data_IF_199664791179
#
_entry.id   IF_199664791179
#
_cell.length_a   1.000
_cell.length_b   1.000
_cell.length_c   1.000
_cell.angle_alpha   90.00
_cell.angle_beta   90.00
_cell.angle_gamma   90.00
#
_symmetry.space_group_name_H-M   'P 1'
#
loop_
_entity.id
_entity.type
_entity.pdbx_description
1 polymer ?
#
# COMPACT_ATOMS: atom_id res chain seq x y z
N UNK A 1 19.09 -35.49 22.14
CA UNK A 1 19.71 -34.36 21.39
C UNK A 1 18.71 -33.66 20.06
N UNK A 2 17.79 -34.74 20.10
CA UNK A 2 16.77 -34.35 18.74
C UNK A 2 15.79 -33.29 19.25
N UNK A 3 15.22 -33.79 20.68
CA UNK A 3 14.36 -32.59 21.18
C UNK A 3 14.96 -31.38 21.01
N UNK A 4 16.32 -30.53 21.69
CA UNK A 4 17.05 -29.17 21.96
C UNK A 4 16.66 -28.41 20.42
N UNK A 5 16.98 -29.28 19.14
CA UNK A 5 16.98 -28.17 18.06
C UNK A 5 15.66 -28.02 17.27
N UNK A 6 14.66 -29.02 17.85
CA UNK A 6 12.86 -28.53 17.38
C UNK A 6 12.65 -26.88 18.56
N UNK A 7 13.09 -26.98 19.49
CA UNK A 7 12.64 -25.86 20.15
C UNK A 7 13.93 -24.55 19.59
N UNK A 8 15.08 -24.82 19.51
CA UNK A 8 15.52 -23.95 18.54
C UNK A 8 15.23 -23.17 17.24
N UNK A 9 14.68 -24.23 16.79
CA UNK A 9 14.08 -23.87 15.15
C UNK A 9 12.45 -23.14 15.63
N UNK A 10 11.91 -23.32 16.57
CA UNK A 10 10.64 -22.64 16.80
C UNK A 10 10.69 -21.69 17.39
N UNK A 11 11.97 -21.10 18.36
CA UNK A 11 12.32 -19.69 18.81
C UNK A 11 12.77 -18.69 17.62
N UNK A 12 13.96 -19.51 17.02
CA UNK A 12 14.06 -18.67 15.48
C UNK A 12 12.66 -18.06 15.01
N UNK A 13 12.07 -18.97 14.72
CA UNK A 13 10.81 -18.56 13.86
C UNK A 13 9.93 -17.51 14.49
N UNK A 14 9.55 -17.34 15.35
CA UNK A 14 9.02 -16.57 16.83
C UNK A 14 9.84 -14.87 16.63
N UNK A 15 11.60 -15.22 16.71
CA UNK A 15 12.06 -14.07 16.39
C UNK A 15 12.08 -13.32 15.08
N UNK A 16 12.01 -14.06 13.83
CA UNK A 16 12.17 -13.66 12.95
C UNK A 16 10.61 -12.41 12.63
N UNK A 17 9.09 -13.30 13.63
CA UNK A 17 7.90 -12.68 12.93
C UNK A 17 7.44 -11.65 14.07
N UNK A 18 8.33 -10.86 14.48
CA UNK A 18 8.41 -9.76 15.58
C UNK A 18 9.46 -8.32 14.86
N UNK A 19 10.06 -8.30 13.87
CA UNK A 19 10.52 -7.46 13.87
C UNK A 19 9.56 -5.91 13.42
N UNK A 20 10.68 -4.72 14.05
CA UNK A 20 9.62 -3.57 14.04
C UNK A 20 9.69 -3.19 12.36
N UNK A 21 8.68 -2.44 11.90
CA UNK A 21 8.37 -2.54 10.61
C UNK A 21 9.82 -1.02 10.16
N UNK A 22 10.12 -1.21 9.13
CA UNK A 22 11.18 0.04 9.23
C UNK A 22 10.66 0.78 7.96
N UNK A 23 11.23 2.10 7.82
CA UNK A 23 11.40 2.73 6.65
C UNK A 23 11.56 2.19 5.12
N UNK A 24 12.46 1.44 4.83
CA UNK A 24 13.05 0.84 3.69
C UNK A 24 11.60 -0.23 3.62
N UNK A 25 11.46 -1.07 4.29
CA UNK A 25 10.40 -1.96 4.17
C UNK A 25 9.01 -1.25 3.40
N UNK A 26 8.60 0.05 4.17
CA UNK A 26 7.68 1.25 3.85
C UNK A 26 7.63 1.25 2.22
N UNK A 27 9.12 2.24 2.12
CA UNK A 27 9.39 2.32 0.52
C UNK A 27 9.31 1.59 -0.38
N UNK A 28 9.97 0.20 0.01
CA UNK A 28 9.55 -1.01 -0.91
C UNK A 28 8.27 -1.25 -1.33
N UNK A 29 7.35 -1.76 -0.62
CA UNK A 29 6.03 -1.76 -0.61
C UNK A 29 4.95 -0.53 -1.77
N UNK A 30 5.41 0.59 -1.15
CA UNK A 30 4.56 1.82 -1.88
C UNK A 30 5.30 1.53 -3.15
N UNK A 31 6.94 1.66 -3.66
CA UNK A 31 7.47 1.40 -4.84
C UNK A 31 6.65 0.27 -5.68
N UNK A 32 6.40 -0.94 -4.85
CA UNK A 32 6.04 -1.89 -6.26
C UNK A 32 4.62 -1.52 -6.34
N UNK A 33 3.56 -1.02 -5.67
CA UNK A 33 2.41 -0.34 -5.84
C UNK A 33 2.33 0.83 -6.94
N UNK A 34 3.47 1.38 -6.84
CA UNK A 34 3.06 2.35 -7.89
C UNK A 34 3.70 2.09 -9.04
N UNK A 35 4.71 1.33 -9.34
CA UNK A 35 5.49 0.38 -10.07
C UNK A 35 4.68 -0.23 -10.95
N UNK A 36 3.70 -1.22 -10.34
CA UNK A 36 2.71 -1.93 -11.10
C UNK A 36 1.64 -1.40 -11.53
N UNK A 37 0.61 -0.59 -10.67
CA UNK A 37 -0.32 0.42 -11.09
C UNK A 37 0.10 1.47 -12.39
N UNK A 38 1.39 2.33 -12.70
CA UNK A 38 1.87 2.88 -13.81
C UNK A 38 2.29 1.70 -14.75
N UNK A 39 2.50 0.48 -14.89
CA UNK A 39 2.26 -0.43 -15.66
C UNK A 39 1.09 -0.78 -16.23
N UNK A 40 0.20 -0.82 -15.50
CA UNK A 40 -1.41 -1.67 -15.84
C UNK A 40 -2.80 -0.09 -15.70
N UNK A 41 -2.31 1.16 -15.55
CA UNK A 41 -3.15 2.17 -15.75
C UNK A 41 -3.71 2.24 -16.89
N UNK A 42 -4.07 1.50 -17.69
CA UNK A 42 -4.66 2.00 -19.29
C UNK A 42 -6.38 2.20 -19.42
N UNK A 43 -6.72 3.17 -20.04
CA UNK A 43 -8.03 3.12 -19.83
C UNK A 43 -8.57 3.33 -21.82
N UNK A 44 -10.03 3.02 -21.72
CA UNK A 44 -10.33 3.75 -23.07
C UNK A 44 -11.17 4.78 -22.82
N UNK A 45 -12.21 4.64 -21.07
CA UNK A 45 -12.88 6.04 -20.95
C UNK A 45 -12.91 6.49 -19.75
N UNK A 46 -13.03 7.49 -18.91
CA UNK A 46 -13.06 7.90 -17.61
C UNK A 46 -13.81 7.09 -16.91
N UNK A 47 -14.61 6.54 -17.59
CA UNK A 47 -15.49 4.77 -16.45
C UNK A 47 -14.95 4.13 -16.17
N UNK A 48 -13.67 3.83 -16.92
CA UNK A 48 -12.36 2.66 -16.86
C UNK A 48 -12.10 3.07 -15.58
N UNK A 49 -11.87 4.36 -15.24
CA UNK A 49 -10.74 4.93 -14.20
C UNK A 49 -11.24 4.85 -13.01
N UNK A 50 -10.62 4.52 -11.73
CA UNK A 50 -10.99 4.50 -9.74
C UNK A 50 -9.99 5.16 -9.27
N UNK A 51 -10.79 4.98 -8.06
CA UNK A 51 -9.91 6.11 -6.92
C UNK A 51 -10.23 5.31 -5.54
N UNK A 52 -9.15 4.27 -5.44
CA UNK A 52 -9.10 4.25 -3.93
C UNK A 52 -8.34 4.50 -2.99
N UNK A 53 -8.21 4.67 -1.53
CA UNK A 53 -7.68 5.43 -0.49
C UNK A 53 -6.16 4.70 -0.13
N UNK A 54 -5.18 4.94 -0.05
CA UNK A 54 -3.96 4.30 0.54
C UNK A 54 -3.18 5.10 1.36
N UNK A 55 -2.50 3.97 2.22
CA UNK A 55 -1.88 4.61 2.92
C UNK A 55 -2.30 4.70 4.84
N UNK A 56 -1.81 5.06 5.76
CA UNK A 56 -2.26 5.30 6.71
C UNK A 56 -1.27 6.71 7.43
N UNK A 57 -2.00 8.09 7.58
CA UNK A 57 -1.43 8.86 8.22
C UNK A 57 -1.44 8.64 9.55
N UNK A 58 -0.33 9.36 10.39
CA UNK A 58 -0.67 9.06 11.92
C UNK A 58 -1.76 9.83 12.60
N UNK A 59 -2.21 11.25 12.21
CA UNK A 59 -3.38 11.69 12.91
C UNK A 59 -4.65 11.26 12.10
N UNK A 60 -4.74 9.89 11.29
CA UNK A 60 -5.62 9.34 11.24
C UNK A 60 -5.91 9.53 9.33
N UNK A 61 -6.61 8.25 9.15
CA UNK A 61 -7.11 8.75 7.36
C UNK A 61 -6.09 8.40 6.45
N UNK A 62 -6.56 8.25 5.06
CA UNK A 62 -5.41 8.02 4.15
C UNK A 62 -3.87 8.87 3.79
N UNK A 63 -2.62 8.35 3.22
CA UNK A 63 -1.81 9.60 3.40
C UNK A 63 -2.33 9.79 1.64
N UNK A 64 -3.02 9.45 1.00
CA UNK A 64 -3.45 10.07 -0.07
C UNK A 64 -4.63 9.00 -1.19
N UNK A 65 -4.49 8.99 -2.19
CA UNK A 65 -5.50 8.10 -3.30
C UNK A 65 -4.69 7.10 -4.31
N UNK A 66 -5.06 6.42 -4.86
CA UNK A 66 -4.29 5.62 -5.80
C UNK A 66 -5.17 5.66 -7.26
N UNK A 67 -5.35 6.27 -8.23
CA UNK A 67 -5.95 5.90 -9.67
C UNK A 67 -5.18 4.86 -10.44
N UNK A 68 -6.60 4.07 -10.45
CA UNK A 68 -6.47 3.21 -11.18
C UNK A 68 -6.81 2.09 -12.17
N UNK A 69 -6.93 1.81 -13.23
CA UNK A 69 -7.88 1.38 -14.18
C UNK A 69 -8.43 -0.42 -13.82
N UNK A 70 -10.00 0.13 -13.74
CA UNK A 70 -10.86 -1.14 -13.60
C UNK A 70 -10.45 -2.45 -14.43
N UNK A 71 -10.09 -1.87 -15.84
CA UNK A 71 -10.21 -2.88 -16.45
C UNK A 71 -8.52 -3.86 -16.84
N UNK A 72 -7.95 -3.46 -15.84
CA UNK A 72 -6.67 -4.38 -15.85
C UNK A 72 -7.33 -5.38 -15.26
N UNK A 73 -6.00 -6.38 -15.76
CA UNK A 73 -6.25 -7.62 -15.11
C UNK A 73 -5.32 -7.84 -13.98
N UNK A 74 -5.00 -7.00 -13.01
CA UNK A 74 -4.27 -6.98 -11.46
C UNK A 74 -4.83 -6.21 -10.54
N UNK A 75 -6.11 -5.50 -11.12
CA UNK A 75 -6.77 -4.59 -9.76
C UNK A 75 -6.87 -5.44 -8.64
N UNK A 76 -7.04 -6.79 -8.72
CA UNK A 76 -7.33 -7.37 -6.71
C UNK A 76 -5.59 -7.25 -6.51
N UNK A 77 -4.60 -7.25 -7.56
CA UNK A 77 -3.00 -7.51 -6.73
C UNK A 77 -2.65 -6.00 -6.27
N UNK A 78 -2.98 -4.88 -7.14
CA UNK A 78 -3.44 -3.56 -6.67
C UNK A 78 -4.01 -2.76 -5.39
N UNK A 79 -5.25 -3.38 -5.18
CA UNK A 79 -6.11 -3.61 -4.24
C UNK A 79 -5.49 -4.51 -2.53
N UNK A 80 -4.82 -5.30 -3.00
CA UNK A 80 -4.12 -6.31 -1.93
C UNK A 80 -2.74 -5.57 -1.23
N UNK A 81 -1.72 -4.62 -2.51
CA UNK A 81 -0.91 -4.14 -2.40
C UNK A 81 -1.34 -2.43 -1.53
N UNK A 82 -2.38 -2.16 -2.11
CA UNK A 82 -2.84 -1.22 -1.40
C UNK A 82 -3.29 -1.01 0.34
N UNK A 83 -3.63 -2.18 0.63
CA UNK A 83 -4.29 -2.39 1.72
C UNK A 83 -3.37 -3.16 2.51
N UNK A 84 -2.16 -4.04 1.95
CA UNK A 84 -1.11 -3.89 2.82
C UNK A 84 -0.04 -3.02 3.19
N UNK A 85 0.07 -1.64 1.92
CA UNK A 85 0.13 -0.83 2.62
C UNK A 85 -0.30 -0.11 3.55
N UNK A 86 -0.88 0.01 3.39
CA UNK A 86 -2.00 0.64 4.65
C UNK A 86 -1.95 0.42 6.40
N UNK A 87 -1.78 -1.07 5.90
CA UNK A 87 -1.22 -2.03 7.00
C UNK A 87 -0.25 -1.54 7.61
N UNK A 88 0.67 -1.77 6.98
CA UNK A 88 2.59 -1.89 7.39
C UNK A 88 2.43 -0.09 7.89
N UNK A 89 1.97 1.04 7.30
CA UNK A 89 2.42 2.23 7.74
C UNK A 89 1.80 2.31 9.19
N UNK A 90 0.34 2.06 9.41
CA UNK A 90 -0.08 1.98 10.49
C UNK A 90 0.21 1.43 11.74
N UNK A 91 0.90 0.35 11.54
CA UNK A 91 1.85 -0.04 12.35
C UNK A 91 2.60 0.40 12.73
N UNK A 92 3.33 1.13 11.66
CA UNK A 92 4.91 1.71 11.58
C UNK A 92 4.83 3.12 12.67
N UNK A 93 3.33 3.41 12.11
CA UNK A 93 2.78 4.70 13.14
C UNK A 93 2.98 4.24 14.60
N UNK A 94 2.43 3.21 14.85
CA UNK A 94 2.10 2.89 16.26
C UNK A 94 3.02 2.35 16.67
N UNK A 95 4.03 1.71 16.51
CA UNK A 95 5.35 1.57 16.90
C UNK A 95 6.50 2.73 17.17
N UNK A 96 6.21 3.45 16.37
CA UNK A 96 6.94 4.76 16.00
C UNK A 96 6.68 5.94 16.98
N UNK A 97 5.58 6.03 17.64
CA UNK A 97 4.73 7.21 18.13
C UNK A 97 4.58 8.19 17.34
N UNK A 98 4.82 8.05 15.98
CA UNK A 98 4.72 8.80 14.98
C UNK A 98 3.12 10.30 15.27
N UNK A 99 3.62 11.68 14.89
CA UNK A 99 2.59 12.92 15.18
C UNK A 99 2.52 13.30 13.38
N UNK A 100 1.47 13.64 13.19
CA UNK A 100 1.65 14.31 11.86
C UNK A 100 0.49 15.45 12.16
N UNK A 101 0.53 16.56 10.99
CA UNK A 101 -0.60 17.12 11.01
C UNK A 101 -1.96 16.90 10.59
N UNK A 102 -3.06 17.37 11.40
CA UNK A 102 -4.54 16.55 10.83
C UNK A 102 -4.99 17.24 9.40
N UNK A 103 -4.81 16.84 8.13
CA UNK A 103 -5.28 17.46 6.88
C UNK A 103 -6.20 16.46 6.16
N UNK A 104 -7.07 16.67 6.01
CA UNK A 104 -8.16 16.10 5.12
C UNK A 104 -7.76 15.94 4.29
N UNK A 105 -7.71 14.39 3.46
CA UNK A 105 -6.78 14.17 1.72
C UNK A 105 -8.70 14.30 1.10
N UNK A 106 -8.46 15.20 0.12
CA UNK A 106 -9.74 15.04 -1.09
C UNK A 106 -9.37 13.92 -1.83
N UNK A 107 -10.57 13.39 -2.13
CA UNK A 107 -10.58 12.18 -3.12
C UNK A 107 -10.26 12.97 -4.60
N UNK A 108 -9.94 12.49 -5.28
CA UNK A 108 -9.18 13.19 -7.16
C UNK A 108 -10.44 12.55 -7.39
N UNK A 109 -10.81 13.12 -8.50
CA UNK A 109 -11.55 12.63 -10.02
C UNK A 109 -11.03 11.61 -10.53
N UNK A 110 -10.99 10.34 -10.73
CA UNK A 110 -10.21 9.45 -12.15
C UNK A 110 -10.97 10.11 -13.32
N UNK A 111 -10.09 10.32 -13.90
CA UNK A 111 -10.05 10.42 -15.63
C UNK A 111 -9.32 9.92 -16.77
N UNK A 112 -9.56 9.23 -17.51
CA UNK A 112 -8.52 8.80 -19.09
C UNK A 112 -8.03 9.99 -19.27
N UNK A 113 -6.92 10.34 -19.47
CA UNK A 113 -6.25 11.32 -19.92
C UNK A 113 -5.90 11.02 -21.47
N UNK A 114 -5.38 12.10 -22.67
CA UNK A 114 -5.20 11.82 -24.19
C UNK A 114 -3.97 10.94 -24.16
N UNK A 115 -3.18 10.02 -23.35
CA UNK A 115 -2.34 9.35 -23.26
C UNK A 115 -3.00 7.57 -23.39
N UNK A 116 -4.23 7.75 -22.84
CA UNK A 116 -5.13 6.55 -22.44
C UNK A 116 -4.57 5.94 -20.96
N UNK A 117 -4.42 7.51 -20.15
CA UNK A 117 -3.82 6.27 -19.09
C UNK A 117 -5.22 6.57 -17.81
N UNK A 118 -4.92 6.14 -16.74
CA UNK A 118 -5.65 6.67 -15.74
C UNK A 118 -5.21 7.92 -14.90
N UNK A 119 -5.45 8.83 -14.79
CA UNK A 119 -5.20 10.38 -13.92
C UNK A 119 -6.10 10.67 -13.21
N UNK A 120 -5.38 11.28 -11.56
CA UNK A 120 -6.28 12.02 -10.86
C UNK A 120 -5.75 13.62 -11.41
N UNK A 121 -7.84 14.22 -11.21
CA UNK A 121 -7.86 15.66 -11.64
C UNK A 121 -8.68 15.94 -10.21
#
# INVERSE_FOLDING_TARGET
MIKTITIALFFFCMLIVNGKITNEQLMSINTALATINQLENQCTTSSDCSTDPIGARACGGPNGYIVYSRISSYVEYIHSLAKLTTKLERQYNEENSTVSICILAKKPIAVCDKNHTCVAQ
#
